data_IF_542887159620
#
_entry.id   IF_542887159620
#
_cell.length_a   1.000
_cell.length_b   1.000
_cell.length_c   1.000
_cell.angle_alpha   90.00
_cell.angle_beta   90.00
_cell.angle_gamma   90.00
#
_symmetry.space_group_name_H-M   'P 1'
#
loop_
_entity.id
_entity.type
_entity.pdbx_description
1 polymer ?
#
# COMPACT_ATOMS: atom_id res chain seq x y z
N UNK A 1 -0.61 5.60 1.27
CA UNK A 1 0.73 4.56 1.14
C UNK A 1 1.78 5.22 0.86
N UNK A 2 2.78 5.17 1.02
CA UNK A 2 4.26 5.44 0.33
C UNK A 2 5.52 4.53 0.62
N UNK A 3 6.13 4.23 -0.62
CA UNK A 3 6.73 3.29 -0.66
C UNK A 3 8.49 3.97 -0.86
N UNK A 4 9.31 3.64 -0.16
CA UNK A 4 10.64 3.91 -0.52
C UNK A 4 11.72 2.40 -0.76
N UNK A 5 12.17 2.54 -1.88
CA UNK A 5 13.41 1.70 -2.11
C UNK A 5 14.14 1.89 -1.35
N UNK A 6 15.09 0.42 -1.00
CA UNK A 6 15.52 0.73 0.00
C UNK A 6 17.29 -0.21 -0.78
N UNK A 7 18.57 0.15 -0.06
CA UNK A 7 19.65 -1.09 -0.78
C UNK A 7 19.71 -2.11 0.17
N UNK A 8 20.13 -3.09 0.49
CA UNK A 8 20.54 -4.15 0.93
C UNK A 8 20.80 -4.10 2.15
N UNK A 9 21.86 -2.86 2.32
CA UNK A 9 22.48 -2.93 3.85
C UNK A 9 21.49 -1.79 4.32
N UNK A 10 20.54 -1.04 3.89
CA UNK A 10 19.68 0.18 3.93
C UNK A 10 20.31 1.53 4.02
N UNK A 11 21.71 1.39 3.37
CA UNK A 11 22.42 2.69 3.06
C UNK A 11 21.83 3.85 1.62
N UNK A 12 21.41 3.10 0.69
CA UNK A 12 20.33 4.06 0.01
C UNK A 12 18.74 4.01 0.49
N UNK A 13 18.37 5.30 0.44
CA UNK A 13 16.76 5.17 0.67
C UNK A 13 16.25 6.05 -0.98
N UNK A 14 15.45 5.49 -0.98
CA UNK A 14 15.09 6.19 -2.69
C UNK A 14 13.30 6.32 -2.67
N UNK A 15 12.79 7.67 -2.07
CA UNK A 15 11.23 8.08 -1.97
C UNK A 15 10.48 8.02 -3.26
N UNK A 16 9.96 7.02 -3.39
CA UNK A 16 9.11 6.91 -4.81
C UNK A 16 7.69 7.25 -4.62
N UNK A 17 7.32 8.53 -3.85
CA UNK A 17 6.46 9.03 -3.76
C UNK A 17 5.34 8.27 -2.87
N UNK A 18 3.92 8.77 -3.63
CA UNK A 18 3.02 7.96 -3.10
C UNK A 18 2.28 7.08 -3.89
N UNK A 19 2.17 5.68 -3.42
CA UNK A 19 2.03 4.66 -4.22
C UNK A 19 0.34 4.16 -4.11
N UNK A 20 0.07 4.37 -3.08
CA UNK A 20 -2.02 4.42 -2.83
C UNK A 20 -2.68 5.35 -1.97
N UNK A 21 -3.43 6.26 -2.70
CA UNK A 21 -4.21 7.09 -1.76
C UNK A 21 -5.74 6.87 -1.31
N UNK A 22 -5.71 6.69 -0.03
CA UNK A 22 -6.76 6.15 0.63
C UNK A 22 -7.82 7.03 1.09
N UNK A 23 -7.51 8.04 0.70
CA UNK A 23 -8.40 9.14 0.90
C UNK A 23 -9.66 9.52 -0.31
N UNK A 24 -8.93 9.00 -1.58
CA UNK A 24 -9.56 9.03 -2.51
C UNK A 24 -10.56 7.94 -3.40
N UNK A 25 -10.77 6.88 -2.50
CA UNK A 25 -11.34 5.62 -2.96
C UNK A 25 -12.99 5.44 -1.88
N UNK A 26 -13.40 4.76 -1.82
CA UNK A 26 -14.24 3.43 -0.71
C UNK A 26 -13.91 2.41 -0.62
N UNK A 27 -13.58 1.49 -0.30
CA UNK A 27 -14.05 1.68 1.29
C UNK A 27 -12.71 1.97 2.05
N UNK A 28 -11.92 2.55 1.72
CA UNK A 28 -11.02 3.11 2.85
C UNK A 28 -11.42 4.10 4.05
N UNK A 29 -12.11 5.24 3.69
CA UNK A 29 -12.39 5.96 4.68
C UNK A 29 -11.12 6.32 4.99
N UNK A 30 -9.98 6.78 4.03
CA UNK A 30 -8.77 7.73 4.65
C UNK A 30 -7.94 6.63 5.40
N UNK A 31 -8.47 5.27 5.67
CA UNK A 31 -7.67 4.49 6.08
C UNK A 31 -7.12 3.25 5.42
N UNK A 32 -6.18 2.96 4.99
CA UNK A 32 -5.08 1.64 4.78
C UNK A 32 -4.03 1.58 5.55
N UNK A 33 -4.13 0.22 5.98
CA UNK A 33 -3.66 -0.02 6.95
C UNK A 33 -2.52 -1.82 7.17
N UNK A 34 -1.67 -2.37 7.54
CA UNK A 34 -1.38 -3.56 7.34
C UNK A 34 -0.77 -3.64 6.08
N UNK A 35 -0.25 -3.01 4.76
CA UNK A 35 -0.06 -3.78 3.44
C UNK A 35 1.01 -4.27 3.45
N UNK A 36 0.93 -5.53 2.95
CA UNK A 36 1.65 -6.55 2.15
C UNK A 36 1.57 -6.89 0.34
N UNK A 37 3.07 -6.21 -0.23
CA UNK A 37 3.21 -5.64 -1.93
C UNK A 37 3.52 -7.13 -1.70
N UNK A 38 3.61 -6.70 -3.19
CA UNK A 38 3.87 -8.34 -4.18
C UNK A 38 4.06 -8.15 -5.54
N UNK A 39 4.36 -8.97 -6.51
CA UNK A 39 4.10 -8.95 -7.96
C UNK A 39 3.58 -9.99 -8.69
N UNK A 40 2.49 -9.97 -9.30
CA UNK A 40 1.78 -11.00 -10.50
C UNK A 40 2.05 -10.99 -11.94
N UNK A 41 2.81 -11.42 -12.22
CA UNK A 41 3.16 -11.56 -13.72
C UNK A 41 4.04 -9.81 -14.49
N UNK A 42 4.58 -9.65 -12.56
CA UNK A 42 5.50 -8.45 -13.01
C UNK A 42 4.85 -6.87 -12.85
N UNK A 43 3.33 -7.18 -12.35
CA UNK A 43 2.43 -5.51 -12.27
C UNK A 43 2.50 -6.05 -10.47
N UNK A 44 2.98 -4.48 -9.89
CA UNK A 44 2.74 -4.36 -8.09
C UNK A 44 1.43 -4.42 -8.23
N UNK A 45 1.18 -5.53 -7.15
CA UNK A 45 -0.33 -5.38 -6.14
C UNK A 45 0.23 -5.12 -4.47
N UNK A 46 -0.81 -4.66 -3.69
CA UNK A 46 -0.86 -4.21 -2.71
C UNK A 46 -2.51 -5.11 -1.77
N UNK A 47 -2.31 -6.11 -0.69
CA UNK A 47 -2.94 -6.15 -0.04
C UNK A 47 -3.08 -5.57 1.30
N UNK A 48 -3.99 -5.15 1.58
CA UNK A 48 -4.44 -4.25 2.92
C UNK A 48 -5.89 -4.19 3.55
N UNK A 49 -5.93 -4.27 4.56
CA UNK A 49 -7.01 -3.96 5.36
C UNK A 49 -7.18 -2.32 5.18
N UNK A 50 -8.89 -2.03 4.43
CA UNK A 50 -9.40 -0.99 3.98
C UNK A 50 -10.33 -0.92 4.95
N UNK A 51 -11.02 0.68 5.33
CA UNK A 51 -11.82 1.00 6.39
C UNK A 51 -11.56 1.53 7.73
N UNK A 52 -12.43 2.19 8.77
CA UNK A 52 -12.37 2.62 9.70
C UNK A 52 -11.64 1.16 10.83
N UNK A 53 -11.77 1.35 12.04
CA UNK A 53 -11.16 0.62 13.09
C UNK A 53 -12.36 -0.27 13.41
N UNK A 54 -12.48 -1.68 13.15
CA UNK A 54 -13.52 -2.57 13.85
C UNK A 54 -14.45 -2.72 12.44
N UNK A 55 -14.70 -2.14 11.60
CA UNK A 55 -15.85 -2.33 10.27
C UNK A 55 -14.55 -2.85 9.11
N UNK A 56 -13.27 -2.96 9.15
CA UNK A 56 -12.31 -3.49 8.10
C UNK A 56 -12.50 -4.13 7.02
N UNK A 57 -12.64 -4.30 5.82
CA UNK A 57 -12.12 -5.10 4.90
C UNK A 57 -10.82 -5.66 4.57
N UNK A 58 -10.77 -6.98 4.14
CA UNK A 58 -9.64 -7.41 2.92
C UNK A 58 -9.74 -6.52 1.91
N UNK A 59 -8.57 -5.66 1.59
CA UNK A 59 -8.62 -5.53 -0.11
C UNK A 59 -7.21 -5.27 -1.12
N UNK A 60 -7.56 -5.36 -2.04
CA UNK A 60 -6.33 -5.54 -2.89
C UNK A 60 -6.40 -3.83 -4.26
N UNK A 61 -5.48 -3.51 -4.18
CA UNK A 61 -5.17 -2.49 -5.11
C UNK A 61 -3.81 -2.87 -6.67
N UNK A 62 -3.88 -2.68 -7.28
CA UNK A 62 -3.30 -2.68 -8.68
C UNK A 62 -2.89 -1.72 -8.88
N UNK A 63 -1.30 -1.62 -9.76
CA UNK A 63 -0.57 -0.49 -10.43
C UNK A 63 -1.50 -0.62 -11.82
#
# INVERSE_FOLDING_TARGET
>A
IRITEVGMDFSRRNHLGVFYNSGSAAPESGRAAAPSFGTDGGVPYMIYEAGERLSGAIAVARG
#
